data_IF_327388763638
#
_entry.id   IF_327388763638
#
_cell.length_a   1.000
_cell.length_b   1.000
_cell.length_c   1.000
_cell.angle_alpha   90.00
_cell.angle_beta   90.00
_cell.angle_gamma   90.00
#
_symmetry.space_group_name_H-M   'P 1'
#
loop_
_entity.id
_entity.type
_entity.pdbx_description
1 polymer ?
#
# COMPACT_ATOMS: atom_id res chain seq x y z
N UNK A 1 -4.15 -0.82 6.24
CA UNK A 1 -3.63 0.68 7.18
C UNK A 1 -2.60 1.43 6.11
N UNK A 2 -1.23 0.99 6.06
CA UNK A 2 -0.50 1.31 5.20
C UNK A 2 -0.90 2.44 4.08
N UNK A 3 -1.57 2.13 3.30
CA UNK A 3 -2.44 2.78 2.21
C UNK A 3 -3.24 3.48 3.05
N UNK A 4 -3.91 3.91 4.36
CA UNK A 4 -4.57 5.07 4.45
C UNK A 4 -3.43 5.92 5.08
N UNK A 5 -2.64 5.45 5.82
CA UNK A 5 -1.40 6.37 6.29
C UNK A 5 -0.61 6.83 5.45
N UNK A 6 0.39 6.35 4.07
CA UNK A 6 0.87 6.95 3.15
C UNK A 6 0.50 7.97 2.80
N UNK A 7 -1.04 7.67 1.56
CA UNK A 7 -1.74 8.46 0.46
C UNK A 7 -3.01 8.69 0.94
N UNK A 8 -3.81 8.55 2.09
CA UNK A 8 -5.22 9.39 2.66
C UNK A 8 -6.60 7.76 2.16
N UNK A 9 -6.40 7.35 1.52
CA UNK A 9 -7.09 6.20 0.68
C UNK A 9 -7.64 5.08 1.31
N UNK A 10 -8.83 4.79 1.18
CA UNK A 10 -9.72 3.34 1.97
C UNK A 10 -9.72 2.35 0.59
N UNK A 11 -9.21 1.57 0.77
CA UNK A 11 -9.66 0.46 0.29
C UNK A 11 -10.02 -0.75 0.59
N UNK A 12 -10.77 -1.89 -0.61
CA UNK A 12 -11.91 -2.78 -0.33
C UNK A 12 -10.86 -3.80 -0.99
N UNK A 13 -11.82 -5.10 -0.95
CA UNK A 13 -11.21 -6.47 -1.68
C UNK A 13 -10.41 -7.14 -2.13
N UNK A 14 -9.65 -6.81 -1.00
CA UNK A 14 -7.95 -7.61 -0.78
C UNK A 14 -8.12 -8.43 -1.29
N UNK A 15 -7.55 -8.89 -2.32
CA UNK A 15 -6.90 -10.53 -2.92
C UNK A 15 -5.19 -10.48 -2.95
N UNK A 16 -5.40 -11.71 -2.30
CA UNK A 16 -3.66 -12.19 -2.28
C UNK A 16 -3.40 -12.69 -3.69
N UNK A 17 -1.92 -12.38 -4.31
CA UNK A 17 -1.96 -12.20 -5.23
C UNK A 17 -0.55 -13.72 -5.11
N UNK A 18 0.44 -13.15 -4.47
CA UNK A 18 1.39 -13.86 -3.96
C UNK A 18 2.70 -13.27 -3.70
N UNK A 19 3.96 -13.92 -3.00
CA UNK A 19 4.47 -13.79 -1.85
C UNK A 19 6.28 -13.93 -2.35
N UNK A 20 7.23 -12.82 -2.44
CA UNK A 20 8.38 -12.76 -2.56
C UNK A 20 9.64 -12.57 -1.56
N UNK A 21 10.67 -13.46 -1.52
CA UNK A 21 11.30 -13.33 -0.48
C UNK A 21 12.31 -12.44 -0.95
N UNK A 22 12.15 -11.12 -0.26
CA UNK A 22 13.00 -10.28 -0.48
C UNK A 22 14.79 -9.68 0.57
N UNK A 23 15.44 -9.85 0.00
CA UNK A 23 16.90 -10.23 0.91
C UNK A 23 17.65 -8.75 1.53
N UNK A 24 16.61 -7.67 1.55
CA UNK A 24 17.00 -6.67 2.35
C UNK A 24 16.20 -6.02 3.45
N UNK A 25 16.09 -5.87 4.93
CA UNK A 25 17.52 -6.40 5.33
C UNK A 25 17.40 -7.93 5.50
N UNK A 26 15.69 -8.68 5.92
CA UNK A 26 15.34 -9.82 5.83
C UNK A 26 13.92 -9.90 5.71
N UNK A 27 13.35 -9.83 4.63
CA UNK A 27 11.60 -9.70 4.72
C UNK A 27 11.16 -10.20 3.72
N UNK A 28 9.72 -10.97 3.91
CA UNK A 28 8.71 -11.41 2.78
C UNK A 28 7.53 -10.35 2.19
N UNK A 29 7.64 -10.28 0.93
CA UNK A 29 6.90 -9.36 0.40
C UNK A 29 5.59 -10.13 0.26
N UNK A 30 4.46 -9.46 0.38
CA UNK A 30 3.44 -10.15 0.29
C UNK A 30 2.44 -9.28 -0.75
N UNK A 31 2.07 -9.60 -1.64
CA UNK A 31 1.24 -8.74 -2.67
C UNK A 31 -0.19 -8.97 -2.69
N UNK A 32 -0.92 -8.01 -2.73
CA UNK A 32 -2.35 -7.83 -2.83
C UNK A 32 -2.54 -7.18 -3.82
N UNK A 33 -3.65 -7.53 -4.49
CA UNK A 33 -4.44 -6.42 -5.30
C UNK A 33 -5.86 -5.93 -4.22
N UNK A 34 -6.38 -4.78 -4.92
CA UNK A 34 -7.47 -3.96 -3.88
C UNK A 34 -8.04 -3.41 -4.90
N UNK A 35 -9.16 -2.80 -4.48
CA UNK A 35 -10.09 -1.70 -5.33
C UNK A 35 -10.23 -0.34 -4.37
N UNK A 36 -10.69 0.70 -4.82
CA UNK A 36 -10.62 1.73 -4.31
C UNK A 36 -12.08 1.40 -3.69
N UNK A 37 -12.27 2.15 -2.54
CA UNK A 37 -13.41 2.49 -1.65
C UNK A 37 -13.60 3.94 -1.49
N UNK A 38 -12.88 5.06 -0.68
CA UNK A 38 -12.96 6.07 -0.74
C UNK A 38 -12.08 6.69 -0.29
N UNK A 39 -12.34 8.31 0.08
CA UNK A 39 -10.84 9.51 0.14
C UNK A 39 -10.29 9.74 -0.95
N UNK A 40 -9.78 11.06 -0.60
CA UNK A 40 -9.35 12.05 -1.73
C UNK A 40 -7.61 11.30 -1.25
N UNK A 41 -6.59 11.87 -2.26
CA UNK A 41 -5.09 11.64 -2.25
C UNK A 41 -4.70 12.52 -1.09
N UNK A 42 -4.17 12.27 -0.38
CA UNK A 42 -2.93 13.06 1.06
C UNK A 42 -1.92 12.45 1.03
N UNK A 43 -0.72 12.92 1.10
CA UNK A 43 0.50 11.87 0.97
C UNK A 43 1.02 12.31 2.35
N UNK A 44 1.82 11.25 2.91
CA UNK A 44 2.62 11.61 4.05
C UNK A 44 4.23 11.66 3.64
N UNK A 45 4.24 13.31 3.48
CA UNK A 45 5.67 13.50 3.11
C UNK A 45 7.23 12.77 3.87
N UNK A 46 7.06 12.33 5.00
CA UNK A 46 8.16 11.16 5.19
C UNK A 46 8.21 10.33 5.04
N UNK A 47 7.32 9.91 4.03
CA UNK A 47 7.30 8.18 3.72
C UNK A 47 7.74 8.25 1.90
N UNK A 48 6.32 8.78 1.60
CA UNK A 48 6.52 9.22 0.07
C UNK A 48 6.31 10.67 -0.44
N UNK A 49 6.38 10.63 -1.99
CA UNK A 49 7.28 12.39 -2.13
C UNK A 49 6.32 12.69 -3.17
N UNK A 50 5.11 11.82 -3.73
CA UNK A 50 4.27 11.90 -4.74
C UNK A 50 3.49 11.27 -5.14
N UNK A 51 1.86 11.30 -5.60
CA UNK A 51 0.87 10.28 -5.88
C UNK A 51 -0.45 10.96 -6.77
N UNK A 52 -0.53 10.63 -7.60
CA UNK A 52 -1.52 11.09 -8.77
C UNK A 52 -2.90 10.25 -9.12
#
# INVERSE_FOLDING_TARGET
REVGEEVGIKIKNLQYFGSQAWPFPHSLMMGYLAEYDSGDIVIDEKEIVDAD
#
